data_IF_323435009835
#
_entry.id   IF_323435009835
#
_cell.length_a   1.000
_cell.length_b   1.000
_cell.length_c   1.000
_cell.angle_alpha   90.00
_cell.angle_beta   90.00
_cell.angle_gamma   90.00
#
_symmetry.space_group_name_H-M   'P 1'
#
loop_
_entity.id
_entity.type
_entity.pdbx_description
1 polymer ?
#
# COMPACT_ATOMS: atom_id res chain seq x y z
N UNK A 1 20.99 8.72 -18.76
CA UNK A 1 21.13 9.30 -17.55
C UNK A 1 20.38 8.70 -16.95
N UNK A 2 18.82 8.87 -16.63
CA UNK A 2 18.11 8.38 -15.99
C UNK A 2 17.61 7.46 -15.70
N UNK A 3 18.37 6.09 -16.45
CA UNK A 3 18.04 4.91 -16.45
C UNK A 3 18.91 4.35 -15.24
N UNK A 4 20.15 4.52 -15.62
CA UNK A 4 21.42 4.58 -14.96
C UNK A 4 21.46 4.89 -13.37
N UNK A 5 20.15 5.90 -13.44
CA UNK A 5 20.11 6.55 -12.00
C UNK A 5 19.31 5.85 -11.21
N UNK A 6 18.42 5.50 -11.99
CA UNK A 6 17.16 4.40 -11.17
C UNK A 6 18.15 2.94 -10.61
N UNK A 7 18.73 2.35 -11.42
CA UNK A 7 19.24 1.14 -11.70
C UNK A 7 20.32 1.07 -10.30
N UNK A 8 21.03 2.30 -10.37
CA UNK A 8 21.71 2.63 -9.14
C UNK A 8 21.24 2.53 -8.29
N UNK A 9 20.21 3.29 -7.91
CA UNK A 9 19.47 3.41 -6.52
C UNK A 9 18.71 1.83 -5.96
N UNK A 10 18.92 1.05 -6.93
CA UNK A 10 17.65 -0.04 -6.43
C UNK A 10 18.80 -1.27 -5.90
N UNK A 11 17.97 -2.18 -5.41
CA UNK A 11 18.94 -3.53 -4.98
C UNK A 11 19.00 -4.24 -6.04
N UNK A 12 20.05 -4.98 -6.19
CA UNK A 12 20.90 -5.23 -7.29
C UNK A 12 19.79 -6.83 -8.22
N UNK A 13 18.95 -7.02 -7.01
CA UNK A 13 17.88 -8.41 -7.35
C UNK A 13 16.69 -7.50 -8.15
N UNK A 14 16.40 -6.67 -7.74
CA UNK A 14 15.69 -5.43 -8.49
C UNK A 14 15.90 -4.91 -9.47
N UNK A 15 17.31 -4.59 -9.80
CA UNK A 15 17.82 -3.80 -11.06
C UNK A 15 18.14 -5.05 -12.23
N UNK A 16 18.34 -6.23 -11.89
CA UNK A 16 18.46 -6.99 -13.00
C UNK A 16 16.80 -7.45 -13.38
N UNK A 17 15.86 -7.65 -12.51
CA UNK A 17 14.55 -7.67 -13.32
C UNK A 17 14.45 -6.42 -14.10
N UNK A 18 14.71 -5.00 -13.74
CA UNK A 18 14.08 -4.06 -14.56
C UNK A 18 15.29 -3.87 -15.94
N UNK A 19 16.22 -4.21 -15.67
CA UNK A 19 17.35 -4.03 -16.54
C UNK A 19 16.96 -4.83 -18.34
N UNK A 20 15.79 -5.37 -18.56
CA UNK A 20 15.37 -5.66 -19.68
C UNK A 20 13.95 -4.58 -20.12
N UNK A 21 13.71 -3.56 -19.34
CA UNK A 21 12.78 -2.78 -19.57
C UNK A 21 13.48 -1.64 -20.72
N UNK A 22 12.67 -1.07 -21.13
CA UNK A 22 13.24 0.05 -22.65
C UNK A 22 13.17 1.43 -22.25
N UNK A 23 12.14 1.60 -21.12
CA UNK A 23 12.27 3.27 -20.86
C UNK A 23 11.90 3.38 -19.27
N UNK A 24 12.53 4.79 -18.76
CA UNK A 24 12.61 4.84 -17.70
C UNK A 24 11.40 4.81 -17.11
N UNK A 25 10.41 5.12 -17.97
CA UNK A 25 8.83 4.93 -17.33
C UNK A 25 8.71 3.69 -17.16
N UNK A 26 9.02 2.56 -17.67
CA UNK A 26 8.63 1.09 -17.28
C UNK A 26 9.28 1.09 -16.46
N UNK A 27 10.88 0.79 -16.14
CA UNK A 27 11.73 0.96 -14.90
C UNK A 27 10.63 1.06 -13.52
N UNK A 28 10.35 2.78 -13.59
CA UNK A 28 9.54 2.85 -12.07
C UNK A 28 7.95 2.35 -12.25
N UNK A 29 7.46 2.01 -13.67
CA UNK A 29 6.26 1.52 -13.39
C UNK A 29 6.08 0.15 -12.79
N UNK A 30 6.84 -0.62 -13.51
CA UNK A 30 7.44 -2.02 -12.71
C UNK A 30 7.72 -1.53 -11.54
N UNK A 31 8.83 -0.82 -10.99
CA UNK A 31 9.23 -1.05 -9.51
C UNK A 31 7.80 -0.41 -8.77
N UNK A 32 7.01 0.47 -9.37
CA UNK A 32 6.08 0.55 -8.70
C UNK A 32 4.78 -0.49 -8.39
N UNK A 33 4.60 -1.03 -9.15
CA UNK A 33 3.65 -1.86 -9.27
C UNK A 33 4.20 -3.19 -8.49
N UNK A 34 4.97 -3.69 -8.46
CA UNK A 34 5.91 -4.63 -8.14
C UNK A 34 6.12 -4.72 -6.45
N UNK A 35 6.75 -3.50 -6.01
CA UNK A 35 7.40 -3.02 -4.45
C UNK A 35 6.75 -1.95 -3.98
N UNK A 36 6.30 -1.23 -4.81
CA UNK A 36 5.40 -0.34 -4.21
C UNK A 36 4.52 -0.33 -3.09
N UNK A 37 4.66 -0.34 -1.72
CA UNK A 37 3.28 -0.30 -0.58
C UNK A 37 1.69 -0.35 -1.04
N UNK A 38 1.60 0.68 -1.93
CA UNK A 38 0.46 0.89 -2.66
C UNK A 38 0.09 0.39 -3.39
N UNK A 39 0.15 -1.41 -3.34
CA UNK A 39 -1.47 -2.16 -3.03
C UNK A 39 -1.84 -2.01 -2.15
N UNK A 40 -2.40 -0.68 -1.46
CA UNK A 40 -3.55 -0.08 -0.93
C UNK A 40 -5.00 -0.71 -1.26
N UNK A 41 -5.19 -1.99 -2.35
CA UNK A 41 -6.34 -2.98 -2.53
C UNK A 41 -6.32 -3.53 -1.39
N UNK A 42 -5.01 -4.19 -1.66
CA UNK A 42 -5.11 -5.32 -0.42
C UNK A 42 -5.30 -4.65 1.15
N UNK A 43 -4.54 -3.81 1.49
CA UNK A 43 -4.60 -3.10 2.74
C UNK A 43 -5.98 -2.80 3.01
N UNK A 44 -6.93 -1.83 2.36
CA UNK A 44 -8.26 -1.35 1.69
C UNK A 44 -9.02 -2.24 2.74
N UNK A 45 -8.96 -3.45 1.68
CA UNK A 45 -9.82 -5.12 1.24
C UNK A 45 -8.82 -5.37 2.92
N UNK A 46 -8.26 -5.32 3.64
CA UNK A 46 -8.38 -5.92 5.13
C UNK A 46 -8.70 -5.41 6.25
N UNK A 47 -8.49 -4.11 5.96
CA UNK A 47 -9.28 -3.18 6.80
C UNK A 47 -10.65 -2.97 6.46
N UNK A 48 -11.21 -3.44 5.36
CA UNK A 48 -12.91 -3.67 5.26
C UNK A 48 -12.92 -4.91 6.07
N UNK A 49 -12.59 -6.18 5.98
CA UNK A 49 -12.90 -7.16 6.00
C UNK A 49 -12.94 -7.08 8.02
N UNK A 50 -11.42 -6.57 8.37
CA UNK A 50 -11.60 -6.62 9.75
C UNK A 50 -12.94 -5.83 10.55
N UNK A 51 -12.58 -4.57 9.78
CA UNK A 51 -14.26 -3.45 10.44
C UNK A 51 -15.31 -4.41 10.10
N UNK A 52 -15.89 -4.98 8.98
CA UNK A 52 -17.25 -6.16 8.91
C UNK A 52 -17.20 -7.01 9.91
N UNK A 53 -15.81 -7.91 9.99
CA UNK A 53 -15.40 -8.51 11.14
C UNK A 53 -15.90 -8.41 12.22
N UNK A 54 -15.47 -6.99 12.41
CA UNK A 54 -15.29 -6.72 14.36
C UNK A 54 -16.92 -6.35 14.92
N UNK A 55 -16.43 -7.54 16.03
CA UNK A 55 -17.64 -7.87 16.62
C UNK A 55 -17.22 -7.41 18.54
N UNK A 56 -17.65 -6.66 19.47
CA UNK A 56 -17.77 -6.72 20.47
C UNK A 56 -17.09 -7.87 21.51
N UNK A 57 -18.14 -8.58 21.10
CA UNK A 57 -17.87 -10.02 22.30
C UNK A 57 -17.50 -9.59 23.81
N UNK A 58 -16.42 -10.25 23.75
CA UNK A 58 -15.79 -10.23 25.59
C UNK A 58 -15.45 -9.55 25.97
N UNK A 59 -14.95 -7.91 25.06
CA UNK A 59 -14.13 -6.90 24.93
C UNK A 59 -15.23 -5.64 26.14
N UNK A 60 -14.73 -5.25 26.65
CA UNK A 60 -15.65 -3.85 27.39
C UNK A 60 -15.95 -2.60 26.41
N UNK A 61 -16.69 -2.10 26.65
CA UNK A 61 -17.43 -1.01 25.70
C UNK A 61 -16.42 -0.22 25.02
N UNK A 62 -15.57 0.49 25.98
CA UNK A 62 -14.18 0.92 25.94
C UNK A 62 -13.17 0.71 25.21
N UNK A 63 -12.97 -0.43 24.88
CA UNK A 63 -12.06 -1.53 24.20
C UNK A 63 -12.85 -1.76 22.94
N UNK A 64 -13.67 -1.64 22.62
CA UNK A 64 -14.24 -2.19 21.15
C UNK A 64 -14.48 -0.71 20.62
N UNK A 65 -15.15 0.28 21.39
CA UNK A 65 -14.95 1.33 20.82
C UNK A 65 -13.46 2.18 20.52
N UNK A 66 -12.61 1.74 21.32
CA UNK A 66 -11.45 2.41 20.78
C UNK A 66 -10.83 1.29 19.58
N UNK A 67 -10.74 0.24 19.08
CA UNK A 67 -10.73 -0.78 18.09
C UNK A 67 -11.04 -0.06 16.87
N UNK A 68 -12.81 0.12 16.83
CA UNK A 68 -13.47 0.84 15.88
C UNK A 68 -12.57 1.66 15.54
N UNK A 69 -12.70 3.01 16.39
CA UNK A 69 -12.17 4.26 16.31
C UNK A 69 -10.86 4.08 14.75
N UNK A 70 -9.51 3.27 16.14
CA UNK A 70 -8.63 2.70 14.96
C UNK A 70 -8.59 2.57 13.41
N UNK A 71 -9.72 1.44 13.39
CA UNK A 71 -10.44 0.53 11.97
C UNK A 71 -10.73 2.08 11.04
N UNK A 72 -11.73 3.05 11.51
CA UNK A 72 -12.20 4.23 11.25
C UNK A 72 -11.03 4.72 10.29
N UNK A 73 -10.12 5.38 11.07
CA UNK A 73 -9.06 6.35 10.93
C UNK A 73 -8.19 5.70 9.72
N UNK A 74 -7.95 4.21 9.37
CA UNK A 74 -6.79 3.55 9.13
C UNK A 74 -7.57 3.60 7.69
N UNK A 75 -9.01 3.26 7.70
CA UNK A 75 -9.83 3.45 6.33
C UNK A 75 -9.90 4.83 5.92
N UNK A 76 -10.35 5.68 6.60
CA UNK A 76 -10.10 7.31 6.04
C UNK A 76 -8.61 7.77 5.69
N UNK A 77 -7.75 7.58 6.07
CA UNK A 77 -6.20 7.49 5.37
C UNK A 77 -6.37 7.17 4.08
N UNK A 78 -6.91 5.77 3.55
CA UNK A 78 -6.61 4.77 2.52
C UNK A 78 -7.66 5.93 1.77
N UNK A 79 -9.04 6.49 1.91
CA UNK A 79 -10.05 7.30 1.40
C UNK A 79 -9.14 8.56 0.55
N UNK A 80 -8.18 9.20 1.29
CA UNK A 80 -7.23 9.99 1.37
C UNK A 80 -6.32 10.48 0.38
N UNK A 81 -5.29 8.71 0.29
CA UNK A 81 -4.81 8.91 -1.05
C UNK A 81 -5.06 8.35 -2.15
N UNK A 82 -6.29 7.82 -2.51
CA UNK A 82 -7.15 7.40 -3.43
C UNK A 82 -8.13 8.77 -3.79
N UNK A 83 -7.78 9.53 -3.49
CA UNK A 83 -8.69 11.17 -3.32
C UNK A 83 -7.25 12.33 -4.18
N UNK A 84 -6.36 11.57 -3.80
CA UNK A 84 -5.14 12.24 -4.18
C UNK A 84 -4.75 11.65 -5.60
N UNK A 85 -4.59 10.56 -5.87
CA UNK A 85 -4.54 9.85 -7.09
C UNK A 85 -4.57 9.72 -8.21
N UNK A 86 -6.42 10.50 -7.99
CA UNK A 86 -7.12 10.87 -9.41
C UNK A 86 -7.28 12.17 -9.68
#
# INVERSE_FOLDING_TARGET
MIMAWLWNSMVPEISDTCMFLKSAKEIWEAAEQTYSKAKDVAQIYDVKVKTVAAKQGNKSVTEYANQLKSLWMELDHYRVIKAKSS
#
